data_IF_257130189946
#
_entry.id   IF_257130189946
#
_cell.length_a   1.000
_cell.length_b   1.000
_cell.length_c   1.000
_cell.angle_alpha   90.00
_cell.angle_beta   90.00
_cell.angle_gamma   90.00
#
_symmetry.space_group_name_H-M   'P 1'
#
loop_
_entity.id
_entity.type
_entity.pdbx_description
1 polymer ?
#
# COMPACT_ATOMS: atom_id res chain seq x y z
N UNK A 1 -18.25 -17.05 9.40
CA UNK A 1 -17.98 -16.44 9.89
C UNK A 1 -17.53 -15.91 9.11
N UNK A 2 -17.39 -15.75 9.45
CA UNK A 2 -16.97 -15.45 9.63
C UNK A 2 -16.67 -14.65 9.00
N UNK A 3 -16.58 -14.68 8.99
CA UNK A 3 -15.75 -13.98 9.13
C UNK A 3 -15.48 -13.59 8.52
N UNK A 4 -15.22 -13.12 8.66
CA UNK A 4 -14.72 -12.89 8.34
C UNK A 4 -14.37 -12.63 7.60
N UNK A 5 -14.30 -12.30 7.79
CA UNK A 5 -13.73 -12.09 6.85
C UNK A 5 -13.10 -11.85 6.41
N UNK A 6 -12.41 -11.67 6.73
CA UNK A 6 -11.19 -11.31 5.86
C UNK A 6 -12.00 -11.14 5.11
N UNK A 7 -11.84 -9.61 4.39
CA UNK A 7 -12.57 -9.19 3.50
C UNK A 7 -12.49 -10.03 2.16
N UNK A 8 -13.09 -9.86 1.01
CA UNK A 8 -13.10 -10.89 -0.34
C UNK A 8 -11.61 -10.28 -0.85
N UNK A 9 -10.67 -10.90 -1.43
CA UNK A 9 -9.84 -10.58 -2.45
C UNK A 9 -10.29 -10.21 -3.79
N UNK A 10 -9.95 -8.98 -3.85
CA UNK A 10 -10.17 -8.23 -5.23
C UNK A 10 -8.58 -8.51 -6.30
N UNK A 11 -8.71 -8.33 -7.58
CA UNK A 11 -8.11 -8.65 -8.77
C UNK A 11 -7.37 -6.75 -8.64
N UNK A 12 -6.03 -6.55 -8.46
CA UNK A 12 -5.71 -5.25 -8.64
C UNK A 12 -4.84 -5.16 -9.74
N UNK A 13 -4.02 -6.45 -10.03
CA UNK A 13 -2.84 -5.56 -11.24
C UNK A 13 -2.67 -7.38 -11.66
N UNK A 14 -1.95 -7.40 -12.74
CA UNK A 14 -1.27 -8.46 -13.16
C UNK A 14 0.33 -8.37 -12.75
N UNK A 15 0.55 -9.71 -12.57
CA UNK A 15 1.87 -9.62 -12.35
C UNK A 15 2.75 -9.47 -13.16
N UNK A 16 3.61 -8.47 -13.19
CA UNK A 16 4.37 -8.12 -14.18
C UNK A 16 4.26 -6.53 -14.85
N UNK A 17 2.45 -6.17 -14.01
CA UNK A 17 2.08 -4.77 -14.60
C UNK A 17 3.06 -3.68 -13.68
N UNK A 18 2.95 -4.07 -12.36
CA UNK A 18 4.08 -2.81 -11.86
C UNK A 18 5.87 -3.73 -11.44
N UNK A 19 6.38 -3.05 -12.59
CA UNK A 19 7.58 -2.82 -12.21
C UNK A 19 8.69 -2.88 -10.25
N UNK A 20 9.42 -3.84 -10.66
CA UNK A 20 10.30 -3.82 -9.53
C UNK A 20 10.41 -2.35 -9.26
N UNK A 21 10.30 -1.73 -7.61
CA UNK A 21 10.36 -0.60 -6.97
C UNK A 21 9.16 0.40 -7.76
N UNK A 22 8.60 -0.10 -8.56
CA UNK A 22 7.10 0.76 -8.84
C UNK A 22 5.92 0.55 -7.62
N UNK A 23 4.70 1.17 -8.06
CA UNK A 23 3.80 1.37 -7.54
C UNK A 23 2.39 1.59 -8.29
N UNK A 24 1.50 0.94 -8.15
CA UNK A 24 -0.11 1.54 -8.57
C UNK A 24 -0.84 1.35 -7.70
N UNK A 25 -1.63 2.96 -8.23
CA UNK A 25 -2.51 3.44 -7.15
C UNK A 25 -3.80 3.20 -8.11
N UNK A 26 -4.88 2.66 -7.01
CA UNK A 26 -6.20 2.42 -7.83
C UNK A 26 -6.90 2.82 -6.48
N UNK A 27 -8.31 3.25 -6.93
CA UNK A 27 -10.09 3.35 -6.44
C UNK A 27 -10.53 1.76 -6.00
N UNK A 28 -10.81 1.58 -4.96
CA UNK A 28 -11.71 0.15 -4.89
C UNK A 28 -13.20 0.75 -3.69
N UNK A 29 -14.19 1.08 -4.24
CA UNK A 29 -14.93 1.62 -3.55
C UNK A 29 -14.66 2.91 -2.73
N UNK A 30 -14.63 3.11 -1.87
CA UNK A 30 -14.44 4.91 -1.19
C UNK A 30 -12.90 4.47 -0.81
N UNK A 31 -11.90 4.17 -1.18
CA UNK A 31 -10.36 3.51 -0.67
C UNK A 31 -9.50 4.00 -2.14
N UNK A 32 -8.37 4.70 -1.96
CA UNK A 32 -7.55 4.61 -2.78
C UNK A 32 -6.36 4.12 -1.86
N UNK A 33 -6.10 3.01 -2.81
CA UNK A 33 -4.78 1.79 -2.23
C UNK A 33 -3.72 1.89 -3.34
N UNK A 34 -2.47 2.01 -2.70
CA UNK A 34 -1.58 2.00 -3.50
C UNK A 34 -1.10 0.16 -3.24
N UNK A 35 -0.28 0.24 -4.03
CA UNK A 35 0.17 -1.35 -4.48
C UNK A 35 1.49 -1.50 -5.17
N UNK A 36 2.49 -1.49 -3.96
CA UNK A 36 4.45 -1.72 -4.29
C UNK A 36 4.47 -2.70 -4.49
N UNK A 37 5.90 -2.66 -5.44
CA UNK A 37 6.62 -3.97 -5.82
C UNK A 37 7.82 -3.73 -5.44
N UNK A 38 8.26 -4.75 -4.21
CA UNK A 38 9.23 -4.53 -3.54
C UNK A 38 9.62 -5.75 -3.36
N UNK A 39 11.32 -5.87 -4.06
CA UNK A 39 11.87 -7.23 -4.34
C UNK A 39 10.82 -8.60 -4.23
N UNK A 40 10.38 -8.79 -5.14
CA UNK A 40 9.97 -9.82 -5.69
C UNK A 40 8.45 -10.34 -4.85
N UNK A 41 8.07 -9.06 -4.38
CA UNK A 41 6.64 -9.11 -3.11
C UNK A 41 5.68 -8.00 -3.28
N UNK A 42 4.62 -7.98 -3.08
CA UNK A 42 3.62 -6.93 -3.36
C UNK A 42 3.03 -6.46 -1.71
N UNK A 43 3.06 -5.00 -1.98
CA UNK A 43 2.66 -4.84 -0.35
C UNK A 43 1.90 -3.32 -0.97
N UNK A 44 -0.10 -3.82 -0.07
CA UNK A 44 -0.63 -2.65 -0.27
C UNK A 44 -1.01 -2.37 0.96
N UNK A 45 -1.35 -0.66 0.47
CA UNK A 45 -1.58 0.50 1.77
C UNK A 45 -2.47 1.55 1.40
N UNK A 46 -3.33 2.45 2.38
CA UNK A 46 -3.69 3.24 1.97
C UNK A 46 -2.93 4.02 1.45
N UNK A 47 -3.61 4.97 0.20
CA UNK A 47 -2.47 6.18 -0.48
C UNK A 47 -3.06 7.26 0.49
N UNK A 48 -2.45 7.34 1.79
CA UNK A 48 -2.94 8.47 2.30
C UNK A 48 -1.75 8.67 3.40
N UNK A 49 -1.35 9.58 3.88
CA UNK A 49 -0.35 10.23 4.76
C UNK A 49 -1.14 10.75 5.75
N UNK A 50 -1.06 9.71 6.74
CA UNK A 50 -1.88 10.27 8.03
C UNK A 50 -1.22 11.10 8.89
N UNK A 51 -0.66 12.11 8.30
CA UNK A 51 -0.17 13.49 8.90
C UNK A 51 -1.24 14.37 8.37
N UNK A 52 -0.95 14.56 6.66
CA UNK A 52 -1.97 15.56 6.19
C UNK A 52 -2.62 14.95 4.59
N UNK A 53 -3.21 13.88 5.06
CA UNK A 53 -3.69 13.03 3.97
C UNK A 53 -3.48 13.42 2.67
N UNK A 54 -2.02 13.80 2.09
CA UNK A 54 -1.71 13.67 1.12
C UNK A 54 -1.51 12.33 0.60
N UNK A 55 -1.22 12.09 -0.86
CA UNK A 55 -0.83 10.99 -1.61
C UNK A 55 -0.01 10.23 -1.46
N UNK A 56 0.98 8.87 -0.65
CA UNK A 56 2.11 8.59 -0.19
C UNK A 56 2.67 7.65 -1.29
N UNK A 57 1.97 7.57 -2.51
CA UNK A 57 2.59 6.84 -3.96
C UNK A 57 3.81 7.92 -4.65
N UNK A 58 2.94 9.29 -4.43
CA UNK A 58 3.78 10.34 -4.70
C UNK A 58 5.23 10.60 -4.19
N UNK A 59 5.16 9.84 -3.38
CA UNK A 59 6.76 10.12 -2.36
C UNK A 59 7.96 9.62 -3.53
N UNK A 60 8.95 9.85 -2.30
CA UNK A 60 10.14 8.64 -2.63
C UNK A 60 9.96 7.47 -1.63
N UNK A 61 10.64 5.92 -2.32
CA UNK A 61 10.27 5.03 -1.93
C UNK A 61 11.80 4.75 -2.29
N UNK A 62 12.23 4.19 -0.95
CA UNK A 62 13.72 4.05 -0.46
C UNK A 62 13.70 2.55 -0.35
N UNK A 63 14.03 1.39 -0.36
CA UNK A 63 14.16 -0.31 0.17
C UNK A 63 12.61 0.35 0.50
N UNK A 64 11.75 -0.05 1.60
CA UNK A 64 11.00 -0.28 2.19
C UNK A 64 10.03 1.08 2.76
N UNK A 65 10.84 1.86 2.78
CA UNK A 65 10.16 3.66 3.14
C UNK A 65 9.63 4.55 2.26
N UNK A 66 8.73 4.84 2.42
CA UNK A 66 7.87 5.63 1.32
C UNK A 66 7.88 6.79 2.38
N UNK A 67 8.70 7.86 1.49
CA UNK A 67 8.65 8.72 2.40
C UNK A 67 7.89 10.14 1.19
N UNK A 68 6.22 11.15 2.69
CA UNK A 68 5.42 11.79 2.23
C UNK A 68 6.40 13.04 1.45
N UNK A 69 5.75 13.42 0.40
CA UNK A 69 6.18 14.07 -0.63
C UNK A 69 6.16 15.55 0.17
N UNK A 70 5.36 15.68 1.18
CA UNK A 70 4.68 17.27 1.73
C UNK A 70 5.60 17.46 2.67
N UNK A 71 6.16 16.94 3.79
CA UNK A 71 6.77 17.29 4.94
C UNK A 71 7.37 15.94 5.18
N UNK A 72 7.76 15.16 4.67
CA UNK A 72 8.83 13.74 4.64
C UNK A 72 8.38 12.52 6.04
N UNK A 73 7.37 13.10 6.51
CA UNK A 73 7.01 11.69 7.32
C UNK A 73 7.20 10.53 6.18
N UNK A 74 7.66 9.51 7.29
CA UNK A 74 7.88 8.09 6.24
C UNK A 74 7.59 6.90 7.11
N UNK A 75 7.02 5.58 6.06
CA UNK A 75 6.78 4.74 7.19
C UNK A 75 6.74 3.49 6.50
N UNK A 76 6.85 2.30 7.16
CA UNK A 76 6.90 1.06 6.08
C UNK A 76 5.89 0.67 5.17
N UNK A 77 6.35 0.63 3.92
CA UNK A 77 5.17 -0.03 3.36
C UNK A 77 5.30 -1.14 3.52
N UNK A 78 5.89 -2.16 4.47
CA UNK A 78 5.47 -3.76 4.51
C UNK A 78 4.27 -4.02 5.64
N UNK A 79 4.43 -2.73 7.22
CA UNK A 79 3.40 -2.80 7.93
C UNK A 79 2.63 -1.52 8.03
N UNK A 80 3.08 -0.51 7.45
CA UNK A 80 1.92 0.59 7.74
C UNK A 80 2.65 1.65 9.06
N UNK A 81 3.92 0.82 9.44
CA UNK A 81 4.36 1.92 10.86
C UNK A 81 4.94 2.94 10.67
N UNK A 82 4.67 3.91 11.37
CA UNK A 82 5.57 5.32 11.49
C UNK A 82 7.13 5.37 11.67
N UNK A 83 8.35 5.55 10.31
CA UNK A 83 9.35 5.69 10.62
C UNK A 83 10.04 6.97 11.36
N UNK A 84 8.86 8.42 10.84
CA UNK A 84 9.77 9.41 11.09
C UNK A 84 8.56 10.19 10.96
N UNK A 85 8.90 11.39 12.28
CA UNK A 85 7.81 12.68 12.10
C UNK A 85 7.56 13.24 10.82
N UNK A 86 6.63 14.06 10.79
CA UNK A 86 5.64 14.17 11.88
C UNK A 86 4.58 13.69 11.82
N UNK A 87 4.61 12.60 11.13
CA UNK A 87 3.57 11.45 11.32
C UNK A 87 3.33 10.81 12.84
N UNK A 88 2.25 10.70 13.45
CA UNK A 88 2.50 9.88 14.64
C UNK A 88 1.25 8.37 14.59
N UNK A 89 0.61 8.35 13.40
CA UNK A 89 -0.33 7.29 13.13
C UNK A 89 0.06 6.16 12.06
N UNK A 90 0.39 4.64 12.41
CA UNK A 90 0.46 4.44 10.95
C UNK A 90 -0.60 4.54 10.27
N UNK A 91 -0.25 3.76 8.86
CA UNK A 91 -1.02 3.43 7.88
C UNK A 91 -1.74 2.50 7.67
N UNK A 92 -2.56 2.27 7.39
CA UNK A 92 -3.69 0.83 7.12
C UNK A 92 -3.05 -0.23 6.15
N UNK A 93 -2.54 -0.63 6.04
CA UNK A 93 -2.32 -2.00 5.53
C UNK A 93 -2.70 -3.27 5.15
N UNK A 94 -2.80 -3.78 3.49
CA UNK A 94 -4.10 -4.97 3.15
C UNK A 94 -3.16 -6.40 3.04
N UNK A 95 -3.98 -7.41 3.18
CA UNK A 95 -3.29 -8.89 2.92
C UNK A 95 -2.95 -8.57 1.51
N UNK A 96 -2.40 -9.26 0.40
CA UNK A 96 -1.94 -9.09 -0.58
C UNK A 96 -1.41 -10.41 -0.82
N UNK A 97 -2.48 -10.98 -1.98
CA UNK A 97 -1.80 -12.47 -2.46
C UNK A 97 -2.09 -12.80 -4.27
N UNK A 98 -0.82 -13.73 -4.73
CA UNK A 98 -0.94 -13.71 -5.38
C UNK A 98 -1.65 -14.97 -6.16
N UNK A 99 -2.31 -15.04 -7.45
CA UNK A 99 -3.21 -15.92 -7.41
C UNK A 99 -3.22 -16.12 -9.09
N UNK A 100 -2.17 -17.11 -9.31
CA UNK A 100 -2.12 -17.84 -11.00
C UNK A 100 -1.33 -15.96 -11.69
N UNK A 101 -1.90 -15.57 -12.21
CA UNK A 101 -0.70 -14.40 -12.69
C UNK A 101 -1.51 -13.10 -12.36
N UNK A 102 -2.30 -13.12 -11.34
CA UNK A 102 -3.33 -11.99 -10.81
C UNK A 102 -2.79 -11.46 -9.21
N UNK A 103 -2.87 -10.40 -9.20
CA UNK A 103 -2.33 -9.85 -7.72
C UNK A 103 -3.49 -9.12 -7.04
N UNK A 104 -3.55 -9.84 -5.97
CA UNK A 104 -5.24 -9.46 -5.17
C UNK A 104 -4.63 -9.12 -3.84
N UNK A 105 -5.53 -8.24 -3.42
CA UNK A 105 -5.45 -7.28 -2.26
C UNK A 105 -7.07 -7.74 -1.62
N UNK A 106 -7.13 -8.21 0.09
CA UNK A 106 -8.27 -8.58 0.90
C UNK A 106 -8.93 -6.73 1.25
N UNK A 107 -9.76 -6.45 1.16
CA UNK A 107 -10.21 -5.44 1.85
C UNK A 107 -11.12 -5.72 2.69
N UNK A 108 -11.45 -4.73 3.88
CA UNK A 108 -12.30 -5.10 4.79
C UNK A 108 -13.65 -5.54 4.40
#
# INVERSE_FOLDING_TARGET
MSGTTAGAYVTVARVGEIPPGGVKVLRIGDQEIAVFHLSGAYHAMDDVCTHDGGPLAEGTLEGHVIECPRHGARFDIRTGAVLGMPATQPVTTYPVRVEGDQIQVALP
#
